data_IF_382152424198
#
_entry.id   IF_382152424198
#
_cell.length_a   1.000
_cell.length_b   1.000
_cell.length_c   1.000
_cell.angle_alpha   90.00
_cell.angle_beta   90.00
_cell.angle_gamma   90.00
#
_symmetry.space_group_name_H-M   'P 1'
#
loop_
_entity.id
_entity.type
_entity.pdbx_description
1 polymer ?
#
# COMPACT_ATOMS: atom_id res chain seq x y z
N UNK A 1 -40.46 -4.37 -0.09
CA UNK A 1 -41.99 -4.55 0.33
C UNK A 1 -41.91 -5.81 0.95
N UNK A 2 -42.60 -5.75 2.38
CA UNK A 2 -42.58 -6.86 3.35
C UNK A 2 -44.17 -7.34 3.26
N UNK A 3 -44.53 -8.77 3.50
CA UNK A 3 -45.51 -9.07 3.37
C UNK A 3 -45.55 -9.93 4.10
N UNK A 4 -46.59 -9.63 5.18
CA UNK A 4 -46.75 -10.67 6.86
C UNK A 4 -48.38 -11.12 6.21
N UNK A 5 -48.46 -12.81 6.84
CA UNK A 5 -49.00 -13.55 6.92
C UNK A 5 -49.49 -13.69 8.19
N UNK A 6 -50.59 -13.56 8.52
CA UNK A 6 -50.88 -13.88 10.05
C UNK A 6 -52.05 -15.15 10.01
N UNK A 7 -51.41 -15.98 10.21
CA UNK A 7 -52.40 -16.59 10.69
C UNK A 7 -51.72 -17.46 12.25
N UNK A 8 -52.86 -17.70 13.23
CA UNK A 8 -52.94 -17.84 14.54
C UNK A 8 -53.70 -18.58 15.17
N UNK A 9 -52.95 -19.47 16.00
CA UNK A 9 -53.38 -19.60 17.32
C UNK A 9 -52.38 -19.63 18.75
N UNK A 10 -53.41 -19.54 19.84
CA UNK A 10 -52.40 -18.92 20.96
C UNK A 10 -50.98 -19.00 21.40
N UNK A 11 -50.17 -18.05 21.36
CA UNK A 11 -48.66 -18.04 21.68
C UNK A 11 -47.41 -18.29 21.45
N UNK A 12 -47.58 -18.38 19.86
CA UNK A 12 -46.19 -17.94 19.13
C UNK A 12 -46.61 -17.52 17.65
N UNK A 13 -45.73 -15.95 17.90
CA UNK A 13 -45.22 -15.54 16.34
C UNK A 13 -44.01 -16.33 15.51
N UNK A 14 -44.24 -17.06 14.69
CA UNK A 14 -43.19 -17.33 14.00
C UNK A 14 -42.66 -16.54 12.58
N UNK A 15 -41.76 -15.80 12.99
CA UNK A 15 -41.51 -14.55 11.56
C UNK A 15 -40.51 -15.92 10.02
N UNK A 16 -40.87 -15.81 9.31
CA UNK A 16 -39.55 -16.73 8.29
C UNK A 16 -39.19 -15.22 7.52
N UNK A 17 -38.08 -14.71 7.49
CA UNK A 17 -37.42 -13.97 6.61
C UNK A 17 -36.40 -14.75 6.02
N UNK A 18 -36.17 -14.52 4.67
CA UNK A 18 -35.38 -15.25 3.87
C UNK A 18 -34.73 -14.06 3.24
N UNK A 19 -33.64 -14.82 3.53
CA UNK A 19 -32.14 -13.93 3.17
C UNK A 19 -32.19 -12.76 1.56
N UNK A 20 -32.15 -11.59 2.04
CA UNK A 20 -31.94 -10.27 1.05
C UNK A 20 -30.68 -9.79 2.16
N UNK A 21 -29.41 -9.27 1.45
CA UNK A 21 -28.12 -9.11 2.57
C UNK A 21 -28.55 -7.34 2.48
N UNK A 22 -28.38 -7.46 4.18
CA UNK A 22 -28.79 -6.35 4.92
C UNK A 22 -28.07 -6.55 6.39
N UNK A 23 -27.20 -5.51 6.94
CA UNK A 23 -26.61 -5.56 7.86
C UNK A 23 -27.81 -6.02 9.22
N UNK A 24 -27.16 -7.13 9.85
CA UNK A 24 -28.31 -7.17 10.85
C UNK A 24 -28.21 -6.36 12.52
N UNK A 25 -27.27 -5.69 12.39
CA UNK A 25 -26.93 -4.59 13.23
C UNK A 25 -27.82 -4.02 13.55
N UNK A 26 -28.18 -3.04 12.12
CA UNK A 26 -29.52 -1.98 12.02
C UNK A 26 -30.91 -2.39 12.91
N UNK A 27 -31.24 -3.76 12.59
CA UNK A 27 -32.47 -3.72 12.64
C UNK A 27 -32.74 -3.97 14.29
N UNK A 28 -32.01 -4.22 14.98
CA UNK A 28 -31.82 -4.46 16.31
C UNK A 28 -32.12 -3.25 17.13
N UNK A 29 -31.27 -2.15 16.67
CA UNK A 29 -31.70 -0.80 17.28
C UNK A 29 -33.14 -0.51 16.67
N UNK A 30 -33.59 -1.07 15.77
CA UNK A 30 -35.29 -0.08 15.19
C UNK A 30 -35.96 -1.06 15.84
N UNK A 31 -35.99 -2.11 16.37
CA UNK A 31 -36.75 -2.79 17.62
C UNK A 31 -36.50 -2.20 18.92
N UNK A 32 -35.74 -1.52 19.59
CA UNK A 32 -35.88 -0.91 20.81
C UNK A 32 -36.03 0.24 21.00
N UNK A 33 -36.24 1.52 19.74
CA UNK A 33 -36.99 2.84 19.81
C UNK A 33 -38.76 3.06 19.48
N UNK A 34 -39.45 1.99 19.58
CA UNK A 34 -40.97 2.04 19.40
C UNK A 34 -41.16 2.08 20.85
N UNK A 35 -41.79 3.39 20.95
CA UNK A 35 -42.53 3.02 22.61
C UNK A 35 -43.56 2.81 22.98
N UNK A 36 -44.03 1.72 23.75
CA UNK A 36 -45.21 1.29 24.88
C UNK A 36 -46.68 1.19 24.23
N UNK A 37 -46.94 -0.21 23.94
CA UNK A 37 -48.62 -0.68 24.01
C UNK A 37 -48.48 -1.68 24.05
N UNK A 38 -48.69 -2.06 25.40
CA UNK A 38 -49.14 -3.05 26.34
C UNK A 38 -48.18 -3.54 27.40
N UNK A 39 -48.00 -3.00 28.91
CA UNK A 39 -47.19 -3.37 29.72
C UNK A 39 -46.88 -4.54 30.16
N UNK A 40 -45.73 -5.65 29.59
CA UNK A 40 -45.84 -6.90 29.98
C UNK A 40 -43.95 -6.22 30.55
N UNK A 41 -43.52 -6.56 31.20
CA UNK A 41 -41.79 -7.01 31.10
C UNK A 41 -41.55 -8.05 30.43
N UNK A 42 -40.87 -8.30 29.58
CA UNK A 42 -39.77 -9.33 28.98
C UNK A 42 -39.01 -10.03 29.98
N UNK A 43 -39.10 -10.92 30.75
CA UNK A 43 -38.29 -11.58 31.30
C UNK A 43 -37.17 -12.12 30.10
N UNK A 44 -35.45 -12.07 30.51
CA UNK A 44 -34.30 -12.79 29.34
C UNK A 44 -34.25 -14.06 29.71
N UNK A 45 -34.66 -14.71 30.76
CA UNK A 45 -34.42 -16.39 30.74
C UNK A 45 -34.75 -17.14 30.37
N UNK A 46 -34.32 -17.43 28.67
CA UNK A 46 -34.17 -18.54 27.98
C UNK A 46 -33.36 -18.35 26.47
N UNK A 47 -32.67 -17.33 26.28
CA UNK A 47 -32.14 -17.65 24.94
C UNK A 47 -31.02 -18.57 24.90
N UNK A 48 -31.13 -19.79 25.00
CA UNK A 48 -29.35 -20.63 24.83
C UNK A 48 -29.22 -21.05 23.41
N UNK A 49 -28.38 -20.07 22.90
CA UNK A 49 -27.62 -20.63 21.61
C UNK A 49 -26.46 -21.53 22.25
N UNK A 50 -26.93 -22.68 21.51
CA UNK A 50 -25.89 -23.81 21.37
C UNK A 50 -25.31 -23.44 19.85
N UNK A 51 -24.56 -23.45 20.03
CA UNK A 51 -23.19 -23.72 19.16
C UNK A 51 -21.69 -23.19 19.28
N UNK A 52 -20.99 -23.82 19.69
CA UNK A 52 -19.40 -23.62 19.17
C UNK A 52 -18.73 -22.99 17.85
N UNK A 53 -18.77 -21.79 18.39
CA UNK A 53 -18.06 -20.60 17.17
C UNK A 53 -17.15 -19.70 18.13
N UNK A 54 -16.02 -20.28 18.74
CA UNK A 54 -14.80 -19.13 19.36
C UNK A 54 -14.88 -18.41 18.46
N UNK A 55 -15.77 -17.06 18.21
CA UNK A 55 -15.03 -15.45 17.58
C UNK A 55 -14.18 -14.94 18.47
N UNK A 56 -12.84 -14.76 18.15
CA UNK A 56 -12.15 -13.48 18.95
C UNK A 56 -12.87 -12.68 19.45
N UNK A 57 -13.20 -11.92 20.46
CA UNK A 57 -13.81 -10.57 20.96
C UNK A 57 -14.71 -9.89 20.00
N UNK A 58 -15.95 -10.63 19.85
CA UNK A 58 -17.00 -9.35 20.60
C UNK A 58 -16.66 -9.12 22.24
N UNK A 59 -16.49 -7.69 22.23
CA UNK A 59 -16.14 -6.97 23.45
C UNK A 59 -17.02 -7.04 24.22
N UNK A 60 -17.59 -8.07 24.80
CA UNK A 60 -18.87 -8.40 25.64
C UNK A 60 -18.95 -7.14 26.63
N UNK A 61 -17.37 -6.63 27.47
CA UNK A 61 -17.62 -5.86 28.44
C UNK A 61 -17.17 -4.18 28.22
N UNK A 62 -18.02 -3.74 26.75
CA UNK A 62 -18.22 -1.97 26.38
C UNK A 62 -18.44 -1.10 27.40
N UNK A 63 -17.56 -0.57 27.63
CA UNK A 63 -18.10 0.41 28.93
C UNK A 63 -17.42 2.10 28.31
N UNK A 64 -19.03 2.89 28.03
CA UNK A 64 -18.67 3.97 27.09
C UNK A 64 -18.56 5.20 28.28
N UNK A 65 -17.68 6.01 28.09
CA UNK A 65 -17.36 7.41 28.86
C UNK A 65 -17.46 8.71 27.47
N UNK A 66 -17.12 9.67 28.40
CA UNK A 66 -16.97 10.86 27.38
C UNK A 66 -15.73 11.52 26.34
N UNK A 67 -14.92 10.09 27.11
CA UNK A 67 -13.39 10.26 26.33
C UNK A 67 -13.23 9.33 25.07
N UNK A 68 -14.33 8.15 25.45
CA UNK A 68 -14.41 7.16 24.26
C UNK A 68 -14.51 5.73 24.97
N UNK A 69 -14.34 4.43 24.53
CA UNK A 69 -14.69 3.39 24.65
C UNK A 69 -13.67 2.64 25.56
N UNK A 70 -14.20 2.08 26.59
CA UNK A 70 -12.96 0.91 27.19
C UNK A 70 -13.98 -0.38 26.88
N UNK A 71 -12.51 -1.34 27.10
CA UNK A 71 -12.64 -2.68 26.75
C UNK A 71 -11.75 -3.46 27.48
N UNK A 72 -12.02 -4.93 27.21
CA UNK A 72 -10.97 -6.13 28.31
C UNK A 72 -10.38 -5.46 29.51
N UNK A 73 -11.77 -5.22 30.15
CA UNK A 73 -11.11 -4.54 31.84
C UNK A 73 -10.89 -3.55 32.02
N UNK A 74 -11.10 -2.34 31.52
CA UNK A 74 -10.90 -1.12 31.31
C UNK A 74 -9.25 -1.12 31.01
N UNK A 75 -8.77 -2.01 30.18
CA UNK A 75 -7.44 -2.05 29.91
C UNK A 75 -7.22 -1.54 28.17
N UNK A 76 -8.01 -1.21 27.19
CA UNK A 76 -7.97 -1.07 25.84
C UNK A 76 -8.80 0.10 25.72
N UNK A 77 -8.44 0.75 25.33
CA UNK A 77 -9.06 2.02 25.15
C UNK A 77 -9.38 3.20 23.70
N UNK A 78 -10.58 3.08 23.15
CA UNK A 78 -10.64 3.34 21.74
C UNK A 78 -11.05 4.98 22.13
N UNK A 79 -10.59 5.78 21.25
CA UNK A 79 -11.27 7.49 21.46
C UNK A 79 -12.48 7.10 20.48
N UNK A 80 -12.53 6.54 19.41
CA UNK A 80 -13.80 6.74 18.78
C UNK A 80 -14.23 5.06 18.09
N UNK A 81 -15.53 4.47 18.77
CA UNK A 81 -15.78 3.38 18.42
C UNK A 81 -15.46 2.90 16.58
N UNK A 82 -14.66 2.11 16.16
CA UNK A 82 -14.53 1.37 15.08
C UNK A 82 -13.17 2.03 14.88
N UNK A 83 -12.31 2.67 15.36
CA UNK A 83 -10.91 3.19 14.99
C UNK A 83 -9.98 2.91 15.58
N UNK A 84 -8.89 3.14 16.28
CA UNK A 84 -7.54 3.36 16.79
C UNK A 84 -7.92 2.59 18.20
N UNK A 85 -7.57 1.34 18.61
CA UNK A 85 -7.78 0.95 20.31
C UNK A 85 -6.09 1.00 20.56
N UNK A 86 -6.25 1.40 21.93
CA UNK A 86 -4.66 1.67 22.68
C UNK A 86 -4.79 0.32 23.76
N UNK A 87 -3.59 -0.01 24.42
CA UNK A 87 -3.37 -0.61 25.21
C UNK A 87 -3.48 -2.35 25.40
N UNK A 88 -4.00 -2.90 26.40
CA UNK A 88 -4.25 -4.53 26.57
C UNK A 88 -5.23 -5.15 25.55
N UNK A 89 -5.75 -4.94 24.23
CA UNK A 89 -6.87 -5.47 23.64
C UNK A 89 -6.78 -6.63 23.08
N UNK A 90 -6.34 -7.60 23.88
CA UNK A 90 -6.72 -9.32 24.09
C UNK A 90 -6.34 -9.56 22.64
N UNK A 91 -5.53 -8.94 21.76
CA UNK A 91 -5.32 -10.08 20.62
C UNK A 91 -4.34 -10.63 20.32
N UNK A 92 -4.39 -11.70 19.93
CA UNK A 92 -3.44 -13.09 19.92
C UNK A 92 -2.58 -13.11 19.26
N UNK A 93 -2.35 -12.34 18.25
CA UNK A 93 -0.82 -11.71 17.38
C UNK A 93 -0.13 -10.11 17.91
N UNK A 94 1.22 -10.10 17.45
CA UNK A 94 1.42 -9.11 17.37
C UNK A 94 1.86 -9.15 16.04
N UNK A 95 1.79 -7.46 15.46
CA UNK A 95 1.95 -6.70 14.13
C UNK A 95 2.73 -5.84 14.43
N UNK A 96 3.08 -5.00 12.97
CA UNK A 96 4.22 -4.04 13.07
C UNK A 96 3.54 -2.82 12.29
N UNK A 97 3.14 -1.46 12.33
CA UNK A 97 3.03 -0.39 12.10
C UNK A 97 3.98 0.37 11.35
N UNK A 98 4.61 1.57 11.22
CA UNK A 98 5.33 2.85 10.96
C UNK A 98 5.09 3.75 10.14
N UNK A 99 4.47 4.61 11.13
CA UNK A 99 4.04 6.09 10.29
C UNK A 99 5.32 7.22 10.41
N UNK A 100 4.97 8.53 9.64
CA UNK A 100 5.79 9.75 9.48
C UNK A 100 5.36 9.90 10.78
N UNK A 101 6.65 10.68 11.13
CA UNK A 101 5.89 12.26 12.11
C UNK A 101 5.84 13.15 11.71
N UNK A 102 6.36 13.56 10.14
CA UNK A 102 5.77 14.55 9.57
C UNK A 102 4.60 14.31 8.65
N UNK A 103 3.52 14.83 8.80
CA UNK A 103 2.04 14.84 7.78
C UNK A 103 2.22 15.89 6.80
N UNK A 104 2.21 15.17 5.71
CA UNK A 104 2.31 15.90 4.22
C UNK A 104 1.18 16.37 3.13
N UNK A 105 1.19 17.17 2.77
CA UNK A 105 0.14 18.10 2.20
C UNK A 105 0.44 18.13 0.59
N UNK A 106 -0.06 16.89 -0.11
CA UNK A 106 0.38 16.46 -1.19
C UNK A 106 1.30 15.87 -1.31
N UNK A 107 1.98 15.58 -2.61
CA UNK A 107 3.49 14.66 -3.04
C UNK A 107 3.45 13.62 -3.62
N UNK A 108 4.79 13.05 -3.73
CA UNK A 108 4.68 11.94 -4.16
C UNK A 108 5.92 10.67 -3.25
N UNK A 109 5.12 9.83 -3.23
CA UNK A 109 5.80 8.41 -2.01
C UNK A 109 6.08 7.82 -2.57
N UNK A 110 7.23 7.33 -2.26
CA UNK A 110 7.83 5.90 -3.08
C UNK A 110 8.54 5.04 -2.08
N UNK A 111 8.26 3.98 -2.11
CA UNK A 111 9.44 2.43 -1.30
C UNK A 111 9.44 1.69 -2.46
N UNK A 112 10.85 0.56 -1.97
CA UNK A 112 11.02 -0.18 -2.30
C UNK A 112 10.33 -1.38 -1.23
N UNK A 113 9.58 -2.24 -1.42
CA UNK A 113 8.89 -3.22 -0.50
C UNK A 113 9.17 -4.62 -1.59
N UNK A 114 9.58 -5.65 -0.45
CA UNK A 114 9.48 -6.78 -0.29
C UNK A 114 8.07 -7.83 0.02
N UNK A 115 7.32 -7.94 -0.56
CA UNK A 115 5.55 -8.27 0.35
C UNK A 115 6.10 -9.78 0.63
N UNK A 116 7.23 -10.93 0.73
CA UNK A 116 7.66 -11.45 1.13
C UNK A 116 6.42 -12.60 1.78
N UNK A 117 5.08 -12.36 1.64
CA UNK A 117 3.75 -13.15 2.61
C UNK A 117 2.62 -13.81 1.31
N UNK A 118 3.25 -15.07 1.53
CA UNK A 118 2.00 -16.50 0.94
C UNK A 118 1.23 -16.92 1.82
N UNK A 119 0.16 -16.06 2.53
CA UNK A 119 -0.68 -16.23 3.57
C UNK A 119 -2.07 -16.03 3.56
N UNK A 120 -2.93 -16.59 3.38
CA UNK A 120 -4.56 -16.02 3.50
C UNK A 120 -4.21 -15.44 4.33
N UNK A 121 -5.40 -13.89 4.81
CA UNK A 121 -5.76 -13.05 5.54
C UNK A 121 -4.42 -12.34 5.91
N UNK A 122 -3.67 -11.96 5.27
CA UNK A 122 -2.56 -10.59 5.55
C UNK A 122 -2.44 -9.92 4.24
N UNK A 123 -2.22 -8.81 4.77
CA UNK A 123 -2.33 -7.49 4.34
C UNK A 123 -0.96 -6.74 4.43
N UNK A 124 -0.12 -6.58 3.29
CA UNK A 124 1.44 -5.50 3.65
C UNK A 124 1.04 -4.72 3.17
N UNK A 125 1.09 -2.93 3.60
CA UNK A 125 0.61 -1.87 2.71
C UNK A 125 1.59 -0.65 2.88
N UNK A 126 0.93 0.09 1.96
CA UNK A 126 1.98 1.55 1.98
C UNK A 126 0.94 2.59 1.69
N UNK A 127 0.57 3.25 2.60
CA UNK A 127 -0.28 4.49 1.80
C UNK A 127 -0.28 5.54 3.46
N UNK A 128 -1.33 6.19 2.78
CA UNK A 128 -1.23 7.84 3.38
C UNK A 128 -2.65 8.15 4.44
N UNK A 129 -2.25 8.37 5.63
CA UNK A 129 -3.30 8.52 6.38
C UNK A 129 -3.45 9.63 7.38
N UNK A 130 -4.28 10.61 7.33
CA UNK A 130 -4.46 11.68 7.64
C UNK A 130 -5.26 11.27 9.30
N UNK A 131 -4.15 11.98 9.84
CA UNK A 131 -4.26 11.34 11.70
C UNK A 131 -5.94 12.01 11.97
N UNK A 132 -5.93 10.93 13.27
CA UNK A 132 -7.61 11.21 13.58
C UNK A 132 -8.53 11.26 12.66
N UNK A 133 -8.87 10.69 11.78
CA UNK A 133 -10.03 10.13 11.06
C UNK A 133 -10.42 9.05 11.82
N UNK A 134 -9.65 8.27 12.26
CA UNK A 134 -10.56 6.84 13.30
C UNK A 134 -10.57 7.62 14.41
N UNK A 135 -10.40 9.16 14.87
CA UNK A 135 -10.16 9.00 16.71
C UNK A 135 -11.14 9.87 16.57
N UNK A 136 -11.19 10.96 15.81
CA UNK A 136 -12.34 12.43 16.28
C UNK A 136 -13.64 12.08 15.76
N UNK A 137 -14.49 12.15 16.40
CA UNK A 137 -15.92 12.39 15.98
C UNK A 137 -16.36 13.45 14.86
N UNK A 138 -16.77 13.20 13.91
CA UNK A 138 -17.22 14.37 12.64
C UNK A 138 -15.82 14.79 11.67
N UNK A 139 -14.67 14.17 11.97
CA UNK A 139 -13.49 14.00 11.41
C UNK A 139 -14.00 13.34 9.77
N UNK A 140 -13.21 14.09 9.09
CA UNK A 140 -13.15 13.36 8.07
C UNK A 140 -12.20 12.77 7.45
N UNK A 141 -12.46 11.47 6.98
CA UNK A 141 -12.09 10.40 6.83
C UNK A 141 -10.73 10.62 5.10
N UNK A 142 -9.98 10.67 5.73
CA UNK A 142 -8.64 10.60 4.28
C UNK A 142 -7.97 9.82 4.59
N UNK A 143 -7.23 8.95 3.43
CA UNK A 143 -6.68 7.66 3.36
C UNK A 143 -6.62 7.31 1.53
N UNK A 144 -5.06 7.05 1.61
CA UNK A 144 -4.98 6.84 -0.12
C UNK A 144 -4.05 5.19 0.41
N UNK A 145 -4.56 3.98 -0.33
CA UNK A 145 -3.79 3.13 0.31
C UNK A 145 -3.73 2.33 -1.11
N UNK A 146 -2.41 1.64 -1.08
CA UNK A 146 -1.16 0.74 -1.77
C UNK A 146 -1.02 -0.80 -0.92
N UNK A 147 -2.16 -1.68 -1.02
CA UNK A 147 -2.36 -2.71 -0.47
C UNK A 147 -1.76 -3.81 -1.23
N UNK A 148 -0.78 -4.69 -0.59
CA UNK A 148 -0.49 -5.76 -0.97
C UNK A 148 -1.10 -7.17 -0.81
N UNK A 149 -2.18 -7.62 -0.89
CA UNK A 149 -2.88 -8.91 -0.01
C UNK A 149 -1.97 -10.16 -0.31
N UNK A 150 -1.72 -10.66 0.80
CA UNK A 150 -1.30 -12.28 1.28
C UNK A 150 -1.88 -13.13 0.29
N UNK A 151 -2.67 -14.09 0.61
CA UNK A 151 -2.95 -15.07 -0.66
C UNK A 151 -4.83 -14.74 -0.46
N UNK A 152 -5.34 -16.00 -0.51
CA UNK A 152 -7.35 -15.18 -0.46
C UNK A 152 -7.72 -15.19 -1.60
N UNK A 153 -9.08 -14.38 -1.76
CA UNK A 153 -9.72 -14.26 -2.62
C UNK A 153 -9.26 -13.36 -3.78
N UNK A 154 -8.19 -12.62 -3.61
CA UNK A 154 -7.59 -11.74 -4.49
C UNK A 154 -6.08 -12.46 -5.12
N UNK A 155 -6.02 -13.14 -4.56
CA UNK A 155 -4.71 -14.53 -5.43
C UNK A 155 -4.33 -13.38 -6.98
N UNK A 156 -5.57 -13.87 -7.67
CA UNK A 156 -4.93 -13.67 -9.40
C UNK A 156 -4.78 -12.09 -9.13
N UNK A 157 -5.24 -11.03 -8.26
CA UNK A 157 -4.88 -9.91 -8.31
C UNK A 157 -4.11 -9.19 -6.95
N UNK A 158 -3.57 -9.48 -6.40
CA UNK A 158 -3.56 -9.38 -5.02
C UNK A 158 -2.82 -7.64 -4.57
N UNK A 159 -2.49 -6.52 -5.78
CA UNK A 159 -2.52 -5.42 -5.45
C UNK A 159 -3.63 -4.60 -5.42
N UNK A 160 -3.92 -4.32 -4.19
CA UNK A 160 -5.10 -3.04 -4.41
C UNK A 160 -4.84 -1.96 -4.35
N UNK A 161 -5.30 -0.78 -4.82
CA UNK A 161 -5.62 0.73 -4.50
C UNK A 161 -6.80 1.23 -3.90
N UNK A 162 -6.95 2.19 -3.38
CA UNK A 162 -7.91 2.34 -2.53
C UNK A 162 -8.04 3.72 -2.05
N UNK A 163 -9.34 4.41 -2.33
CA UNK A 163 -9.19 5.85 -1.57
C UNK A 163 -9.98 5.67 -0.49
N UNK A 164 -10.00 6.37 0.74
CA UNK A 164 -10.89 6.33 1.59
C UNK A 164 -11.12 8.07 1.79
N UNK A 165 -13.03 8.41 1.72
CA UNK A 165 -13.02 9.51 2.38
C UNK A 165 -14.49 9.47 3.02
N UNK A 166 -15.29 10.64 3.36
CA UNK A 166 -16.23 10.65 4.32
C UNK A 166 -16.01 10.60 6.23
N UNK A 167 -16.46 9.96 6.65
CA UNK A 167 -16.15 10.10 8.02
C UNK A 167 -16.82 8.91 9.19
N UNK A 168 -16.33 8.25 10.04
CA UNK A 168 -16.47 7.64 10.88
C UNK A 168 -17.41 7.01 10.46
N UNK A 169 -17.34 5.57 10.13
CA UNK A 169 -19.34 5.03 10.17
C UNK A 169 -19.55 4.99 8.74
N UNK A 170 -19.08 6.28 8.14
CA UNK A 170 -19.95 6.31 6.55
C UNK A 170 -18.63 6.90 5.57
N UNK A 171 -17.94 5.36 5.59
CA UNK A 171 -16.84 5.71 4.61
C UNK A 171 -17.16 5.64 3.28
N UNK A 172 -16.75 6.36 2.45
CA UNK A 172 -17.01 5.96 0.69
C UNK A 172 -15.57 5.62 0.66
N UNK A 173 -15.20 4.50 -0.21
CA UNK A 173 -13.94 3.47 -0.54
C UNK A 173 -14.01 3.37 -1.91
N UNK A 174 -13.20 3.60 -2.60
CA UNK A 174 -13.29 3.23 -4.31
C UNK A 174 -12.27 2.27 -4.30
N UNK A 175 -12.29 0.87 -4.06
CA UNK A 175 -11.17 -0.30 -4.24
C UNK A 175 -10.88 -0.50 -5.22
N UNK A 176 -9.65 -1.09 -5.61
CA UNK A 176 -9.92 -1.67 -7.19
C UNK A 176 -8.55 -2.73 -6.77
N UNK A 177 -8.75 -3.60 -7.57
CA UNK A 177 -7.73 -5.15 -7.73
C UNK A 177 -7.14 -4.91 -9.07
N UNK A 178 -5.49 -5.41 -8.84
CA UNK A 178 -4.81 -5.31 -10.13
C UNK A 178 -3.74 -6.68 -9.84
N UNK A 179 -3.47 -7.14 -11.01
CA UNK A 179 -2.41 -8.05 -11.49
C UNK A 179 -1.07 -7.41 -11.55
N UNK A 180 0.00 -8.06 -11.02
CA UNK A 180 1.15 -7.18 -12.25
C UNK A 180 1.40 -6.90 -13.76
N UNK A 181 1.46 -5.76 -13.78
CA UNK A 181 1.44 -5.62 -15.21
C UNK A 181 2.38 -6.75 -15.91
N UNK A 182 1.88 -7.14 -16.99
CA UNK A 182 2.87 -7.94 -18.10
C UNK A 182 3.02 -9.52 -17.64
N UNK A 183 2.27 -10.00 -16.61
CA UNK A 183 1.61 -11.11 -15.91
C UNK A 183 0.58 -11.52 -16.04
N UNK A 184 0.93 -12.92 -16.32
CA UNK A 184 -1.05 -13.54 -16.42
C UNK A 184 -1.68 -13.47 -14.84
N UNK A 185 -3.26 -12.88 -15.33
CA UNK A 185 -3.59 -12.67 -13.48
C UNK A 185 -4.13 -14.34 -13.15
N UNK A 186 -2.93 -15.22 -13.15
CA UNK A 186 -3.00 -16.38 -12.07
C UNK A 186 -2.37 -16.47 -11.30
N UNK A 187 -2.76 -16.98 -10.15
CA UNK A 187 -2.89 -16.93 -8.65
C UNK A 187 -1.01 -17.55 -8.47
N UNK A 188 -0.48 -18.96 -9.34
CA UNK A 188 1.15 -18.99 -9.21
C UNK A 188 1.79 -17.67 -9.78
N UNK A 189 1.55 -17.24 -10.61
CA UNK A 189 1.72 -16.48 -11.39
C UNK A 189 2.13 -14.77 -10.42
N UNK A 190 1.22 -14.69 -10.27
CA UNK A 190 0.50 -13.40 -9.74
C UNK A 190 1.83 -13.47 -8.42
N UNK A 191 1.85 -14.80 -7.43
CA UNK A 191 2.84 -15.03 -6.46
C UNK A 191 4.21 -14.61 -6.80
N UNK A 192 4.61 -15.46 -8.33
CA UNK A 192 5.74 -15.97 -8.35
C UNK A 192 6.60 -13.77 -8.32
N UNK A 193 5.55 -13.49 -8.85
CA UNK A 193 6.05 -12.20 -9.27
C UNK A 193 6.42 -10.66 -8.78
N UNK A 194 4.87 -10.81 -7.59
CA UNK A 194 4.81 -9.87 -6.70
C UNK A 194 5.69 -10.72 -4.99
N UNK A 195 5.64 -11.54 -4.65
CA UNK A 195 5.88 -12.14 -3.60
C UNK A 195 7.31 -12.72 -3.39
N UNK A 196 8.08 -12.60 -4.55
CA UNK A 196 9.42 -13.44 -4.45
C UNK A 196 10.56 -12.20 -4.71
N UNK A 197 10.55 -11.29 -4.37
CA UNK A 197 11.09 -10.13 -4.85
C UNK A 197 10.56 -8.54 -4.10
N UNK A 198 11.79 -7.77 -3.95
CA UNK A 198 11.69 -6.27 -4.14
C UNK A 198 10.85 -5.74 -5.35
N UNK A 199 10.05 -4.66 -5.22
CA UNK A 199 9.02 -3.92 -5.81
C UNK A 199 9.45 -2.37 -5.87
N UNK A 200 9.31 -1.61 -7.03
CA UNK A 200 8.92 -0.47 -6.55
C UNK A 200 7.44 0.40 -6.33
N UNK A 201 6.94 0.73 -5.32
CA UNK A 201 5.77 1.50 -5.63
C UNK A 201 5.70 2.81 -5.19
N UNK A 202 5.09 3.38 -5.96
CA UNK A 202 4.97 5.02 -5.92
C UNK A 202 3.49 5.67 -5.72
N UNK A 203 3.34 6.01 -5.06
CA UNK A 203 1.81 7.14 -4.95
C UNK A 203 2.04 8.39 -4.85
N UNK A 204 1.46 8.97 -6.11
CA UNK A 204 1.30 10.50 -6.75
C UNK A 204 0.06 11.43 -5.90
N UNK A 205 0.55 11.94 -4.70
CA UNK A 205 -1.33 12.78 -4.44
C UNK A 205 -0.97 14.42 -4.87
N UNK A 206 -1.81 15.29 -5.64
CA UNK A 206 -2.06 16.21 -6.01
C UNK A 206 -3.33 16.46 -6.20
N UNK A 207 -3.63 18.22 -5.70
CA UNK A 207 -5.67 18.32 -6.07
C UNK A 207 -5.87 18.10 -7.17
N UNK A 208 -5.44 17.78 -8.18
CA UNK A 208 -5.76 17.62 -9.82
C UNK A 208 -6.10 15.73 -9.80
N UNK A 209 -5.41 14.90 -8.94
CA UNK A 209 -5.41 13.37 -9.06
C UNK A 209 -4.83 12.74 -7.92
N UNK A 210 -5.01 11.65 -8.14
CA UNK A 210 -3.95 10.60 -7.42
C UNK A 210 -3.52 9.41 -8.50
N UNK A 211 -2.37 9.06 -8.29
CA UNK A 211 -1.66 7.75 -8.70
C UNK A 211 -1.04 7.35 -8.49
N UNK A 212 -1.04 5.73 -8.75
CA UNK A 212 -0.21 4.94 -8.48
C UNK A 212 0.67 3.83 -9.14
N UNK A 213 1.86 3.72 -9.00
CA UNK A 213 2.84 3.17 -9.57
C UNK A 213 3.02 1.69 -9.19
N UNK A 214 3.72 0.42 -9.72
CA UNK A 214 4.25 -0.61 -9.79
C UNK A 214 5.42 -1.07 -10.37
N UNK A 215 6.29 -1.11 -10.15
CA UNK A 215 7.81 -0.90 -10.72
C UNK A 215 7.67 0.11 -11.97
N UNK A 216 7.30 1.26 -12.07
CA UNK A 216 7.38 2.64 -12.46
C UNK A 216 6.26 2.13 -13.55
N UNK A 217 5.67 1.52 -13.34
CA UNK A 217 4.56 0.89 -14.68
C UNK A 217 2.93 1.90 -13.60
N UNK A 218 2.17 3.00 -14.56
CA UNK A 218 0.89 3.89 -13.94
C UNK A 218 0.16 2.68 -13.58
N UNK A 219 -0.28 2.02 -12.86
CA UNK A 219 -1.53 1.51 -12.19
C UNK A 219 -2.65 1.78 -12.33
N UNK A 220 -3.56 2.86 -12.03
CA UNK A 220 -4.17 3.55 -11.31
C UNK A 220 -4.31 5.27 -11.44
N UNK A 221 -4.72 6.00 -12.27
CA UNK A 221 -5.13 7.27 -11.60
C UNK A 221 -6.50 7.49 -11.84
N UNK A 222 -6.72 8.52 -10.69
CA UNK A 222 -7.97 9.03 -10.69
C UNK A 222 -7.78 10.51 -10.44
N UNK A 223 -8.38 11.45 -11.45
CA UNK A 223 -8.76 12.90 -11.90
C UNK A 223 -9.87 13.43 -10.92
N UNK A 224 -9.41 14.56 -10.14
CA UNK A 224 -10.15 15.48 -9.63
C UNK A 224 -11.39 16.15 -10.42
N UNK A 225 -12.55 15.77 -9.91
CA UNK A 225 -14.00 16.91 -10.97
C UNK A 225 -13.44 18.03 -10.78
N UNK A 226 -12.59 18.79 -10.29
CA UNK A 226 -12.02 20.24 -10.13
C UNK A 226 -11.01 20.60 -10.87
N UNK A 227 -10.42 19.27 -11.21
CA UNK A 227 -9.01 19.54 -12.23
C UNK A 227 -9.31 20.04 -13.53
N UNK A 228 -8.12 20.91 -13.55
CA UNK A 228 -8.45 21.78 -15.02
C UNK A 228 -8.68 20.71 -16.66
N UNK A 229 -9.92 21.05 -17.34
CA UNK A 229 -10.17 19.90 -18.31
C UNK A 229 -10.40 18.56 -18.08
N UNK A 230 -10.90 18.20 -16.83
CA UNK A 230 -11.60 17.30 -16.21
C UNK A 230 -12.83 16.63 -16.81
N UNK A 231 -13.25 16.05 -17.61
CA UNK A 231 -13.90 14.72 -17.96
C UNK A 231 -14.85 14.19 -17.15
N UNK A 232 -16.61 15.00 -17.14
CA UNK A 232 -17.09 15.00 -16.08
C UNK A 232 -17.59 13.78 -15.66
N UNK A 233 -17.96 12.70 -16.57
CA UNK A 233 -17.99 11.20 -16.98
C UNK A 233 -16.89 10.45 -16.59
N UNK A 234 -16.04 10.97 -16.37
CA UNK A 234 -14.51 10.02 -15.87
C UNK A 234 -13.68 10.49 -14.55
N UNK A 235 -14.06 11.68 -13.79
CA UNK A 235 -13.58 12.45 -13.04
C UNK A 235 -14.50 11.76 -11.63
N UNK A 236 -13.43 11.91 -10.46
CA UNK A 236 -13.74 11.57 -9.08
C UNK A 236 -13.97 12.39 -8.14
N UNK A 237 -15.04 13.06 -7.87
CA UNK A 237 -15.38 13.84 -6.43
C UNK A 237 -14.49 13.84 -5.18
N UNK A 238 -14.27 12.46 -5.10
CA UNK A 238 -13.13 12.02 -3.98
C UNK A 238 -12.00 12.77 -4.03
N UNK A 239 -11.12 12.30 -4.64
CA UNK A 239 -9.70 13.40 -5.01
C UNK A 239 -9.64 14.22 -3.87
N UNK A 240 -10.94 16.00 -4.62
CA UNK A 240 -10.60 17.07 -3.73
C UNK A 240 -11.37 16.94 -2.19
N UNK A 241 -11.80 15.70 -2.06
CA UNK A 241 -12.07 15.55 -0.27
C UNK A 241 -10.91 15.23 0.89
N UNK A 242 -9.36 14.89 -0.22
CA UNK A 242 -8.44 14.37 0.05
C UNK A 242 -7.70 15.81 0.46
N UNK A 243 -8.43 16.60 1.30
CA UNK A 243 -7.70 17.97 1.29
C UNK A 243 -6.98 18.31 2.79
N UNK A 244 -6.94 16.97 3.57
CA UNK A 244 -6.16 17.41 4.96
C UNK A 244 -4.58 17.34 4.01
N UNK A 245 -4.11 17.43 5.39
CA UNK A 245 -2.37 16.86 5.60
C UNK A 245 -2.42 14.84 6.12
N UNK A 246 -2.02 14.28 5.67
CA UNK A 246 -1.91 13.20 5.47
C UNK A 246 -0.03 12.28 6.59
N UNK A 247 -0.44 11.42 7.26
CA UNK A 247 0.88 10.82 7.58
C UNK A 247 1.30 9.41 6.85
N UNK A 248 2.39 9.50 5.91
CA UNK A 248 3.20 8.28 5.22
C UNK A 248 3.27 6.66 6.42
N UNK A 249 2.74 5.78 5.82
CA UNK A 249 2.37 4.76 7.02
C UNK A 249 2.72 3.79 6.26
N UNK A 250 3.54 2.47 6.75
CA UNK A 250 3.72 1.18 6.35
C UNK A 250 3.09 0.00 7.39
N UNK A 251 2.73 -0.92 7.10
CA UNK A 251 2.00 -1.97 7.55
C UNK A 251 2.01 -3.11 7.70
N UNK A 252 1.89 -4.39 8.46
CA UNK A 252 2.05 -5.77 7.95
C UNK A 252 0.78 -6.12 8.89
N UNK A 253 -0.16 -6.75 8.66
CA UNK A 253 -1.20 -7.30 9.75
C UNK A 253 -1.82 -8.44 9.28
N UNK A 254 -2.60 -9.06 9.80
CA UNK A 254 -3.70 -9.97 9.33
C UNK A 254 -4.97 -9.44 9.94
N UNK A 255 -5.73 -10.09 8.56
CA UNK A 255 -7.17 -9.47 8.60
C UNK A 255 -8.44 -10.82 9.77
N UNK A 256 -8.67 -9.64 10.45
CA UNK A 256 -10.14 -10.59 11.16
C UNK A 256 -10.78 -11.30 9.87
N UNK A 257 -10.47 -13.13 10.21
CA UNK A 257 -11.20 -14.17 9.87
C UNK A 257 -12.62 -13.74 9.44
N UNK A 258 -13.28 -13.55 10.36
CA UNK A 258 -14.53 -13.36 9.58
C UNK A 258 -14.90 -12.43 8.59
N UNK A 259 -13.82 -11.14 8.15
CA UNK A 259 -14.14 -10.71 6.55
C UNK A 259 -13.79 -10.92 5.80
N UNK A 260 -13.07 -11.80 5.59
CA UNK A 260 -12.73 -12.68 4.47
C UNK A 260 -12.49 -12.30 2.88
N UNK A 261 -11.89 -10.64 2.96
CA UNK A 261 -11.53 -9.54 2.62
C UNK A 261 -9.98 -10.12 2.22
N UNK A 262 -8.94 -10.52 2.55
CA UNK A 262 -7.93 -10.77 2.24
C UNK A 262 -7.73 -12.42 2.76
N UNK A 263 -8.83 -12.85 2.33
CA UNK A 263 -8.83 -14.48 2.40
C UNK A 263 -8.92 -15.08 4.13
N UNK A 264 -9.33 -15.73 4.71
CA UNK A 264 -9.19 -16.39 5.99
C UNK A 264 -7.83 -16.86 6.81
N UNK A 265 -7.79 -16.11 7.79
CA UNK A 265 -5.98 -16.43 8.16
C UNK A 265 -6.48 -17.49 9.36
N UNK A 266 -5.61 -18.39 8.99
CA UNK A 266 -5.52 -19.92 9.51
C UNK A 266 -4.84 -19.88 10.78
N UNK A 267 -5.54 -19.64 12.04
CA UNK A 267 -4.61 -19.39 13.13
C UNK A 267 -3.92 -20.79 13.39
N UNK A 268 -4.24 -21.83 12.85
CA UNK A 268 -3.66 -23.20 13.24
C UNK A 268 -2.68 -23.78 12.58
N UNK A 269 -3.00 -23.43 11.12
CA UNK A 269 -1.44 -23.84 10.10
C UNK A 269 -0.82 -22.86 10.00
N UNK A 270 -1.39 -21.29 10.07
CA UNK A 270 0.48 -20.87 9.31
C UNK A 270 1.29 -20.85 10.58
N UNK A 271 2.23 -21.15 9.33
CA UNK A 271 3.76 -20.66 10.25
C UNK A 271 4.02 -19.63 10.03
N UNK A 272 4.06 -19.00 11.36
CA UNK A 272 4.44 -17.61 11.82
C UNK A 272 5.94 -17.45 12.39
N UNK A 273 7.21 -16.64 12.33
CA UNK A 273 6.52 -15.46 12.12
C UNK A 273 6.03 -15.25 10.41
N UNK A 274 5.86 -14.33 10.08
CA UNK A 274 5.43 -13.38 8.58
C UNK A 274 6.47 -12.19 9.12
N UNK A 275 7.10 -11.66 8.09
CA UNK A 275 7.49 -10.33 7.87
C UNK A 275 7.56 -9.89 6.24
N UNK A 276 7.60 -8.71 6.00
CA UNK A 276 7.67 -8.02 5.01
C UNK A 276 9.06 -6.57 4.84
N UNK A 277 9.51 -6.32 3.67
CA UNK A 277 10.82 -5.51 4.47
C UNK A 277 10.53 -3.92 3.04
N UNK A 278 10.89 -3.16 3.81
CA UNK A 278 10.92 -1.94 3.10
C UNK A 278 12.41 -1.49 3.13
N UNK A 279 13.14 -1.58 1.75
CA UNK A 279 14.36 -1.02 1.62
C UNK A 279 14.81 0.65 1.54
N UNK A 280 13.95 1.27 1.13
CA UNK A 280 13.98 2.86 1.26
C UNK A 280 12.47 3.59 1.39
N UNK A 281 13.07 4.21 1.36
CA UNK A 281 11.00 5.70 1.58
C UNK A 281 12.06 6.78 1.10
N UNK A 282 11.54 7.22 -0.38
CA UNK A 282 11.65 8.47 -0.37
C UNK A 282 10.52 9.35 -0.38
N UNK A 283 10.57 10.75 -0.19
CA UNK A 283 9.21 11.48 -0.31
C UNK A 283 9.81 13.07 -1.19
N UNK A 284 8.59 13.24 -1.56
CA UNK A 284 9.10 14.32 -3.08
C UNK A 284 7.67 15.88 -2.68
N UNK A 285 8.26 17.17 -2.24
CA UNK A 285 7.07 17.85 -2.37
C UNK A 285 6.38 17.87 -3.51
N UNK A 286 5.43 18.94 -3.61
CA UNK A 286 4.75 18.85 -4.93
C UNK A 286 4.49 21.03 -5.12
N UNK A 287 5.02 21.06 -6.42
CA UNK A 287 5.25 22.47 -6.58
C UNK A 287 3.80 22.30 -7.09
N UNK A 288 2.39 23.28 -6.91
CA UNK A 288 1.66 23.70 -7.61
C UNK A 288 1.77 24.45 -8.58
N UNK A 289 2.89 25.11 -8.77
CA UNK A 289 2.80 26.17 -10.35
C UNK A 289 3.89 25.42 -10.94
N UNK A 290 4.56 24.69 -11.25
CA UNK A 290 5.29 23.88 -11.96
C UNK A 290 4.46 22.14 -12.19
N UNK A 291 3.44 22.03 -11.36
CA UNK A 291 3.14 20.63 -11.09
C UNK A 291 3.93 19.54 -11.47
N UNK A 292 5.23 19.88 -10.48
CA UNK A 292 6.03 19.31 -10.63
C UNK A 292 6.12 18.07 -9.16
N UNK A 293 7.53 17.45 -8.85
CA UNK A 293 8.01 17.06 -7.95
C UNK A 293 9.52 17.08 -7.36
N UNK A 294 10.08 17.39 -6.40
CA UNK A 294 11.19 17.65 -5.97
C UNK A 294 11.36 16.89 -4.74
N UNK A 295 12.83 16.32 -4.83
CA UNK A 295 12.90 15.29 -3.74
C UNK A 295 12.90 15.78 -2.15
N UNK A 296 11.99 16.12 -1.58
CA UNK A 296 12.20 16.04 -0.05
C UNK A 296 13.51 15.64 0.84
N UNK A 297 13.46 14.25 0.70
CA UNK A 297 13.95 13.13 1.69
C UNK A 297 13.80 11.59 1.38
N UNK A 298 15.11 11.42 1.58
CA UNK A 298 15.45 9.78 1.49
C UNK A 298 15.30 8.84 3.17
N UNK A 299 15.23 8.20 3.36
CA UNK A 299 15.62 7.21 4.18
C UNK A 299 15.90 5.68 3.70
N UNK A 300 16.95 5.41 3.62
CA UNK A 300 17.66 3.87 3.52
C UNK A 300 17.53 3.10 4.39
N UNK A 301 16.81 3.59 5.40
CA UNK A 301 16.69 2.52 6.73
C UNK A 301 18.06 1.67 7.66
N UNK A 302 19.11 3.13 7.59
CA UNK A 302 20.60 2.50 8.16
C UNK A 302 20.51 2.07 9.68
N UNK A 303 19.31 3.06 9.70
CA UNK A 303 18.66 3.03 11.85
C UNK A 303 17.40 3.30 11.67
N UNK A 304 16.93 3.50 12.71
CA UNK A 304 15.47 3.35 12.93
C UNK A 304 15.50 5.09 13.42
N UNK A 305 15.53 5.89 12.43
CA UNK A 305 15.14 7.73 12.54
C UNK A 305 13.86 7.57 13.24
N UNK A 306 13.77 7.96 15.27
CA UNK A 306 12.93 8.34 15.55
C UNK A 306 12.60 9.75 15.74
N UNK A 307 13.33 10.63 14.89
CA UNK A 307 12.68 12.10 14.39
C UNK A 307 11.52 11.98 13.24
N UNK A 308 11.88 10.76 12.59
CA UNK A 308 11.19 10.48 10.96
C UNK A 308 10.16 9.69 11.34
N UNK A 309 10.41 8.45 12.15
CA UNK A 309 9.41 7.95 11.83
C UNK A 309 9.19 7.48 13.51
N UNK A 310 7.29 7.10 14.11
CA UNK A 310 6.82 6.50 15.05
C UNK A 310 6.46 5.13 14.42
N UNK A 311 6.31 4.46 15.59
CA UNK A 311 6.28 2.45 15.52
C UNK A 311 4.50 2.36 16.48
N UNK A 312 3.95 2.03 15.69
CA UNK A 312 2.39 1.74 15.96
C UNK A 312 2.98 1.15 17.74
N UNK A 313 1.53 1.67 18.62
CA UNK A 313 1.11 0.70 19.37
C UNK A 313 -0.39 0.34 20.13
N UNK A 314 -1.28 0.55 18.41
CA UNK A 314 -2.61 0.35 18.82
C UNK A 314 -3.16 -0.76 17.75
N UNK A 315 -4.35 -1.54 18.13
CA UNK A 315 -4.98 -2.32 17.03
C UNK A 315 -6.53 -1.82 16.63
N UNK A 316 -6.90 -1.60 15.62
CA UNK A 316 -8.23 -1.39 15.55
C UNK A 316 -9.05 -2.85 14.85
N UNK A 317 -10.64 -2.07 14.47
CA UNK A 317 -11.87 -3.28 14.86
C UNK A 317 -11.45 -4.30 13.45
N UNK A 318 -10.78 -3.90 11.95
CA UNK A 318 -10.59 -5.15 11.12
C UNK A 318 -8.91 -5.81 11.79
N UNK A 319 -7.94 -5.32 12.36
CA UNK A 319 -6.91 -6.10 12.48
C UNK A 319 -6.97 -6.91 13.61
N UNK A 320 -6.98 -8.25 13.24
CA UNK A 320 -6.58 -9.94 13.97
C UNK A 320 -4.88 -10.01 15.12
N UNK A 321 -4.54 -8.50 14.64
CA UNK A 321 -3.17 -8.30 15.22
C UNK A 321 -3.27 -7.19 16.23
N UNK A 322 -2.48 -7.13 17.49
CA UNK A 322 -1.61 -5.81 17.83
C UNK A 322 -0.36 -5.13 17.15
N UNK A 323 -0.24 -3.84 17.33
CA UNK A 323 0.90 -3.56 16.26
C UNK A 323 1.31 -3.14 17.71
N UNK A 324 2.83 -3.42 17.46
CA UNK A 324 3.83 -3.32 18.56
C UNK A 324 5.38 -2.83 17.91
N UNK A 325 5.92 -1.38 18.83
CA UNK A 325 7.30 -1.33 17.90
C UNK A 325 8.31 -2.22 18.47
N UNK A 326 8.36 -3.65 18.94
CA UNK A 326 9.35 -4.22 19.09
C UNK A 326 9.23 -5.24 17.83
N UNK A 327 7.95 -5.20 16.84
CA UNK A 327 7.96 -5.93 15.77
C UNK A 327 8.66 -4.98 14.30
N UNK A 328 8.87 -3.84 14.71
CA UNK A 328 9.23 -2.89 13.51
C UNK A 328 11.03 -2.53 13.48
N UNK A 329 11.78 -3.70 13.25
CA UNK A 329 13.09 -4.13 13.43
C UNK A 329 13.97 -3.63 12.11
N UNK A 330 14.96 -2.50 12.24
CA UNK A 330 16.20 -2.70 11.12
C UNK A 330 17.07 -3.98 11.06
N UNK A 331 16.99 -4.44 9.81
CA UNK A 331 17.85 -5.69 9.84
C UNK A 331 18.98 -5.35 8.77
N UNK A 332 20.33 -6.19 8.97
CA UNK A 332 21.21 -5.73 7.86
C UNK A 332 20.69 -6.77 7.02
N UNK A 333 21.80 -6.36 5.45
CA UNK A 333 21.82 -7.33 4.88
C UNK A 333 23.03 -8.20 4.79
N UNK A 334 22.80 -9.20 3.73
CA UNK A 334 24.25 -10.17 3.55
C UNK A 334 24.69 -9.44 2.59
N UNK A 335 24.28 -8.23 1.80
CA UNK A 335 25.05 -7.10 0.66
C UNK A 335 25.53 -6.30 1.55
N UNK A 336 26.89 -6.05 0.85
CA UNK A 336 27.76 -4.49 1.97
C UNK A 336 26.59 -3.05 1.73
N UNK A 337 26.40 -2.45 2.39
CA UNK A 337 25.96 -1.49 3.17
C UNK A 337 24.53 -1.66 2.21
N UNK A 338 23.49 -2.93 3.09
CA UNK A 338 22.29 -3.46 2.45
C UNK A 338 21.75 -3.25 4.23
N UNK A 339 20.57 -2.49 4.22
CA UNK A 339 19.58 -2.29 5.58
C UNK A 339 17.99 -2.27 5.28
N UNK A 340 17.78 -2.62 5.92
CA UNK A 340 15.91 -2.95 5.81
C UNK A 340 15.26 -2.71 7.05
N UNK A 341 14.18 -1.79 6.85
CA UNK A 341 12.78 -1.86 7.53
C UNK A 341 12.23 -2.98 7.55
N UNK A 342 11.88 -3.97 8.35
CA UNK A 342 11.27 -5.44 8.44
C UNK A 342 10.27 -5.21 9.53
N UNK A 343 8.76 -5.65 9.26
CA UNK A 343 7.72 -4.87 9.83
C UNK A 343 7.37 -6.71 9.75
N UNK A 344 6.95 -7.05 11.70
CA UNK A 344 6.69 -8.81 11.63
C UNK A 344 5.58 -8.71 12.26
N UNK A 345 4.99 -10.12 11.80
CA UNK A 345 3.53 -10.82 12.46
C UNK A 345 4.05 -12.14 13.12
N UNK A 346 3.70 -12.05 14.09
CA UNK A 346 4.20 -12.89 15.68
C UNK A 346 2.99 -13.32 16.15
N UNK A 347 2.95 -14.70 16.83
CA UNK A 347 2.37 -15.01 18.18
C UNK A 347 2.40 -13.67 18.99
N UNK A 348 1.47 -13.48 19.71
CA UNK A 348 1.74 -12.05 21.32
C UNK A 348 2.47 -12.68 21.75
N UNK A 349 3.29 -11.51 22.32
CA UNK A 349 4.77 -11.64 23.29
C UNK A 349 6.15 -12.16 23.09
N UNK A 350 5.66 -12.79 21.30
CA UNK A 350 7.39 -13.78 21.31
C UNK A 350 8.00 -12.94 20.58
N UNK A 351 9.39 -13.36 20.88
CA UNK A 351 10.56 -12.59 20.06
C UNK A 351 10.60 -12.87 18.83
N UNK A 352 11.17 -11.99 18.07
CA UNK A 352 11.64 -12.56 16.65
C UNK A 352 12.89 -12.46 16.43
N UNK A 353 13.47 -13.79 15.20
CA UNK A 353 14.96 -13.16 14.92
C UNK A 353 14.71 -13.19 13.16
N UNK A 354 14.52 -11.85 12.70
CA UNK A 354 14.38 -11.41 12.01
C UNK A 354 15.11 -11.88 10.80
N UNK A 355 14.49 -12.54 9.72
CA UNK A 355 15.40 -13.30 8.73
C UNK A 355 15.56 -11.96 7.60
N UNK A 356 16.94 -12.10 6.84
CA UNK A 356 17.68 -11.36 6.17
C UNK A 356 16.76 -11.86 4.76
N UNK A 357 16.31 -10.69 4.13
CA UNK A 357 15.50 -11.19 2.52
C UNK A 357 16.90 -11.29 1.79
N UNK A 358 16.78 -12.28 0.60
CA UNK A 358 17.69 -12.17 -0.02
C UNK A 358 17.41 -11.57 -1.38
N UNK A 359 18.03 -10.30 -1.45
CA UNK A 359 17.80 -9.17 -2.43
C UNK A 359 18.52 -9.61 -4.15
N UNK A 360 18.28 -10.78 -4.14
CA UNK A 360 18.95 -10.92 -5.75
C UNK A 360 18.98 -10.35 -6.37
N UNK A 361 18.17 -9.24 -7.08
CA UNK A 361 18.25 -7.92 -7.57
C UNK A 361 19.46 -6.85 -7.34
N UNK A 362 19.55 -6.88 -6.11
CA UNK A 362 20.25 -5.32 -5.42
C UNK A 362 21.86 -5.78 -6.16
N UNK A 363 22.04 -7.12 -6.01
CA UNK A 363 23.77 -7.44 -7.25
C UNK A 363 23.47 -8.26 -7.81
N UNK A 364 22.70 -8.04 -8.97
CA UNK A 364 22.64 -8.82 -10.05
C UNK A 364 22.69 -7.71 -11.44
N UNK A 365 23.27 -7.26 -11.18
CA UNK A 365 23.57 -6.69 -12.34
C UNK A 365 25.48 -6.67 -11.94
N UNK A 366 25.89 -7.60 -12.01
CA UNK A 366 27.41 -7.63 -12.52
C UNK A 366 27.36 -7.08 -14.21
N UNK A 367 28.14 -5.45 -13.73
CA UNK A 367 28.42 -5.35 -14.57
C UNK A 367 29.49 -5.61 -16.20
N UNK A 368 29.57 -7.15 -16.28
CA UNK A 368 30.47 -7.52 -16.61
C UNK A 368 29.86 -8.06 -18.20
N UNK A 369 29.10 -7.53 -18.44
CA UNK A 369 28.37 -7.55 -19.93
C UNK A 369 28.04 -6.67 -20.68
N UNK A 370 27.92 -5.49 -20.35
CA UNK A 370 27.28 -4.64 -20.64
C UNK A 370 27.95 -3.61 -21.55
N UNK A 371 29.43 -3.57 -21.04
CA UNK A 371 30.31 -2.69 -22.50
C UNK A 371 31.13 -3.64 -22.66
N UNK A 372 32.08 -3.64 -23.63
CA UNK A 372 33.00 -4.58 -24.49
C UNK A 372 34.44 -4.61 -23.57
N UNK A 373 35.07 -5.77 -23.63
CA UNK A 373 36.00 -5.35 -22.79
C UNK A 373 37.08 -4.22 -23.06
N UNK A 374 37.36 -3.34 -22.62
CA UNK A 374 38.32 -2.35 -22.68
C UNK A 374 37.29 -0.31 -22.86
N UNK A 375 36.21 -0.68 -22.27
CA UNK A 375 35.52 0.52 -22.53
C UNK A 375 35.62 1.25 -20.91
N UNK A 376 35.55 2.19 -20.70
CA UNK A 376 35.13 3.18 -19.90
C UNK A 376 34.23 3.29 -19.22
N UNK A 377 33.33 3.34 -18.24
CA UNK A 377 32.13 3.53 -17.86
C UNK A 377 31.74 4.69 -16.99
N UNK A 378 31.15 5.96 -17.67
CA UNK A 378 31.00 7.08 -17.07
C UNK A 378 29.51 6.96 -16.38
N UNK A 379 28.93 7.55 -15.29
CA UNK A 379 27.71 7.63 -14.59
C UNK A 379 27.27 9.19 -14.76
N UNK A 380 26.02 9.22 -15.59
CA UNK A 380 26.19 10.70 -14.93
C UNK A 380 25.13 10.77 -13.73
N UNK A 381 25.58 11.47 -12.49
CA UNK A 381 25.29 11.87 -11.50
C UNK A 381 23.89 12.38 -11.45
N UNK A 382 22.71 12.45 -10.83
CA UNK A 382 21.76 13.80 -10.55
C UNK A 382 20.54 13.21 -11.52
N UNK A 383 20.39 12.18 -12.20
CA UNK A 383 19.03 11.85 -12.66
C UNK A 383 18.76 10.58 -12.33
N UNK A 384 17.25 10.22 -12.41
CA UNK A 384 16.81 9.00 -12.09
C UNK A 384 15.83 9.55 -13.78
N UNK A 385 15.32 8.25 -14.26
CA UNK A 385 14.34 8.47 -15.02
C UNK A 385 12.93 7.46 -14.56
N UNK A 386 11.87 7.86 -14.79
CA UNK A 386 11.25 6.94 -13.65
C UNK A 386 10.35 6.09 -15.56
N UNK A 387 10.23 5.04 -15.31
CA UNK A 387 8.86 4.50 -16.28
C UNK A 387 9.75 2.77 -16.87
N UNK A 388 11.04 2.35 -16.84
CA UNK A 388 11.57 1.66 -17.03
C UNK A 388 12.97 1.02 -16.25
N UNK A 389 12.74 0.03 -16.09
CA UNK A 389 13.90 -0.72 -15.66
C UNK A 389 15.03 -0.44 -16.68
N UNK A 390 16.38 -0.07 -16.71
CA UNK A 390 17.56 0.07 -17.90
C UNK A 390 17.23 1.81 -18.62
N UNK A 391 18.23 2.77 -17.48
CA UNK A 391 18.79 3.80 -18.06
C UNK A 391 19.80 3.07 -19.33
N UNK A 392 20.11 3.19 -20.10
CA UNK A 392 20.96 2.85 -21.37
C UNK A 392 21.24 4.65 -21.75
N UNK A 393 22.55 4.78 -22.16
CA UNK A 393 22.89 5.97 -23.38
C UNK A 393 23.97 4.72 -23.69
N UNK A 394 23.74 4.45 -24.93
CA UNK A 394 24.39 3.82 -25.75
C UNK A 394 25.53 4.66 -26.99
N UNK A 395 26.76 4.28 -26.60
CA UNK A 395 28.02 4.61 -27.73
C UNK A 395 27.63 5.37 -29.14
N UNK A 396 28.52 6.47 -29.33
CA UNK A 396 28.24 6.78 -30.39
C UNK A 396 29.47 6.45 -31.50
N UNK A 397 29.18 4.89 -32.33
CA UNK A 397 29.62 5.18 -33.50
C UNK A 397 28.69 5.14 -34.47
N UNK A 398 28.69 5.88 -35.34
CA UNK A 398 27.80 5.56 -36.24
C UNK A 398 27.79 4.24 -37.23
N UNK A 399 26.86 3.19 -36.76
CA UNK A 399 26.39 2.40 -37.36
C UNK A 399 24.83 2.52 -38.10
N UNK A 400 24.66 2.02 -38.95
CA UNK A 400 23.74 1.85 -39.59
C UNK A 400 22.01 1.55 -38.84
N UNK A 401 22.02 0.67 -37.93
CA UNK A 401 21.35 -0.10 -37.02
C UNK A 401 20.97 0.80 -36.01
N UNK A 402 21.49 1.44 -35.42
CA UNK A 402 21.41 2.20 -34.51
C UNK A 402 20.59 3.47 -34.58
N UNK A 403 21.25 4.24 -35.76
CA UNK A 403 21.20 5.61 -36.45
C UNK A 403 19.16 4.75 -37.50
N UNK A 404 19.06 3.52 -37.35
CA UNK A 404 17.40 3.46 -37.91
C UNK A 404 16.75 3.46 -36.65
N UNK A 405 17.35 2.86 -35.56
CA UNK A 405 16.27 2.72 -34.09
C UNK A 405 16.04 3.85 -33.63
N UNK A 406 16.96 4.91 -33.65
CA UNK A 406 16.98 6.44 -33.51
C UNK A 406 15.89 7.18 -34.12
N UNK A 407 16.04 6.87 -35.57
CA UNK A 407 15.51 7.73 -36.86
C UNK A 407 13.36 7.14 -36.60
N UNK A 408 13.51 5.79 -35.99
CA UNK A 408 12.15 5.55 -35.51
C UNK A 408 11.77 5.72 -34.46
N UNK A 409 12.79 6.84 -33.30
CA UNK A 409 12.33 6.95 -32.58
C UNK A 409 12.12 8.80 -32.62
N UNK A 410 12.89 9.18 -33.48
CA UNK A 410 12.81 10.96 -33.49
C UNK A 410 11.09 10.97 -34.15
N UNK A 411 10.74 9.61 -34.94
CA UNK A 411 9.24 9.79 -35.54
C UNK A 411 8.02 9.44 -34.93
N UNK A 412 8.25 8.76 -33.68
CA UNK A 412 7.65 8.32 -32.62
C UNK A 412 7.18 9.44 -32.05
N UNK A 413 6.05 10.00 -31.39
CA UNK A 413 5.45 11.56 -30.96
C UNK A 413 5.80 10.81 -29.33
N UNK A 414 6.32 11.58 -28.53
CA UNK A 414 6.87 11.37 -27.00
C UNK A 414 8.62 10.43 -26.70
N UNK A 415 9.13 10.05 -27.87
CA UNK A 415 9.86 9.66 -27.65
C UNK A 415 11.26 10.48 -28.04
N UNK A 416 11.38 10.77 -26.55
CA UNK A 416 12.86 11.63 -26.53
C UNK A 416 14.00 11.02 -26.30
N UNK A 417 13.85 10.11 -25.24
CA UNK A 417 15.03 8.93 -24.73
C UNK A 417 14.69 7.39 -25.14
N UNK A 418 15.32 6.45 -25.20
CA UNK A 418 14.98 5.01 -26.03
C UNK A 418 16.08 4.26 -25.17
N UNK A 419 15.27 3.07 -24.78
CA UNK A 419 16.58 1.78 -24.62
C UNK A 419 16.47 0.78 -25.78
N UNK A 420 17.35 0.30 -25.99
CA UNK A 420 17.09 -1.05 -27.10
C UNK A 420 18.33 -2.37 -26.69
N UNK A 421 17.02 -3.19 -26.13
CA UNK A 421 17.58 -4.90 -25.85
C UNK A 421 18.37 -5.33 -27.11
N UNK A 422 17.58 -5.41 -28.51
CA UNK A 422 18.46 -6.24 -29.41
C UNK A 422 18.16 -4.87 -30.45
N UNK A 423 20.00 -5.27 -31.09
CA UNK A 423 19.95 -4.26 -31.92
C UNK A 423 19.43 -4.72 -33.83
N UNK A 424 19.56 -5.53 -33.64
CA UNK A 424 18.73 -6.59 -34.95
C UNK A 424 17.41 -6.24 -35.12
N UNK A 425 16.86 -5.69 -34.54
CA UNK A 425 15.07 -5.72 -34.46
C UNK A 425 14.67 -4.64 -34.14
N UNK A 426 15.49 -3.31 -33.44
CA UNK A 426 14.81 -2.62 -32.25
C UNK A 426 13.97 -2.95 -31.51
N UNK A 427 13.88 -4.30 -30.67
CA UNK A 427 12.81 -4.49 -29.87
C UNK A 427 13.16 -4.43 -28.47
N UNK A 428 12.02 -3.62 -27.71
CA UNK A 428 12.61 -3.88 -26.20
C UNK A 428 12.29 -1.71 -25.69
N UNK A 429 11.87 -1.15 -26.87
CA UNK A 429 11.73 -0.06 -26.35
C UNK A 429 10.57 0.28 -25.16
N UNK A 430 11.47 1.40 -24.34
CA UNK A 430 11.12 1.78 -23.14
C UNK A 430 10.95 3.00 -23.07
N UNK A 431 10.27 4.07 -23.42
CA UNK A 431 10.01 5.20 -23.39
C UNK A 431 10.01 5.86 -21.97
N UNK A 432 11.01 6.32 -21.29
CA UNK A 432 10.87 6.82 -20.03
C UNK A 432 9.77 7.87 -19.57
N UNK A 433 9.19 7.56 -18.92
CA UNK A 433 7.74 8.19 -18.66
C UNK A 433 7.94 10.05 -18.14
N UNK A 434 9.03 9.88 -17.30
CA UNK A 434 9.37 11.10 -16.78
C UNK A 434 11.04 11.10 -16.17
N UNK A 435 11.57 12.54 -16.22
CA UNK A 435 13.34 12.69 -15.90
C UNK A 435 13.09 13.52 -14.35
N UNK A 436 13.82 12.85 -13.80
CA UNK A 436 13.77 12.97 -12.06
C UNK A 436 15.39 13.27 -11.56
N UNK A 437 15.21 14.45 -10.55
CA UNK A 437 16.44 15.20 -10.23
C UNK A 437 17.03 14.29 -9.22
N UNK A 438 18.01 13.24 -9.17
CA UNK A 438 18.24 12.27 -8.06
C UNK A 438 19.40 12.23 -7.57
N UNK A 439 20.35 13.48 -6.74
CA UNK A 439 22.10 13.38 -6.24
C UNK A 439 22.51 11.94 -6.19
N UNK A 440 21.64 11.38 -5.88
CA UNK A 440 22.15 9.91 -5.00
C UNK A 440 22.11 8.90 -6.41
N UNK A 441 21.40 9.04 -7.50
CA UNK A 441 20.82 7.76 -8.16
C UNK A 441 22.34 8.14 -9.36
N UNK A 442 22.71 6.72 -9.40
CA UNK A 442 23.68 6.45 -10.94
C UNK A 442 22.57 6.44 -11.69
N UNK A 443 22.08 7.29 -12.40
CA UNK A 443 21.02 6.69 -13.74
C UNK A 443 22.26 6.98 -14.97
N UNK A 444 21.85 6.28 -15.68
CA UNK A 444 22.28 6.12 -17.31
C UNK A 444 24.22 5.97 -16.91
N UNK A 445 24.89 4.96 -17.79
CA UNK A 445 25.94 4.31 -17.62
C UNK A 445 26.10 5.39 -19.71
N UNK A 446 27.91 5.52 -19.74
CA UNK A 446 28.05 5.74 -20.93
C UNK A 446 29.35 4.60 -21.23
N UNK A 447 29.24 4.05 -22.35
CA UNK A 447 30.69 3.21 -22.54
C UNK A 447 31.26 3.68 -23.27
N UNK A 448 32.82 4.16 -23.19
CA UNK A 448 33.39 5.11 -23.73
C UNK A 448 34.86 4.36 -24.59
N UNK A 449 35.60 4.25 -25.77
CA UNK A 449 36.78 3.59 -25.89
C UNK A 449 37.39 4.81 -25.50
N UNK A 450 38.51 4.57 -24.66
CA UNK A 450 39.45 5.60 -24.51
C UNK A 450 39.30 6.32 -23.36
N UNK A 451 40.81 7.16 -22.54
CA UNK A 451 40.30 8.14 -21.95
C UNK A 451 39.10 9.21 -21.93
N UNK A 452 38.70 9.96 -21.08
CA UNK A 452 37.62 10.62 -21.48
C UNK A 452 37.95 11.97 -22.18
N UNK A 453 38.10 12.29 -22.95
CA UNK A 453 38.65 13.72 -24.48
C UNK A 453 37.29 14.12 -24.26
N UNK A 454 37.48 15.39 -23.50
CA UNK A 454 36.49 16.60 -22.81
C UNK A 454 34.85 16.63 -23.17
N UNK A 455 34.88 17.57 -22.00
CA UNK A 455 33.13 18.30 -22.21
C UNK A 455 32.65 18.20 -23.05
N UNK A 456 32.90 18.74 -24.39
CA UNK A 456 32.61 19.30 -25.41
C UNK A 456 31.07 17.86 -25.85
N UNK A 457 31.58 16.65 -25.77
CA UNK A 457 30.66 15.62 -25.81
C UNK A 457 28.88 15.97 -24.93
N UNK A 458 29.89 16.00 -24.16
CA UNK A 458 28.67 16.05 -22.68
C UNK A 458 27.32 17.11 -23.08
N UNK A 459 28.11 18.19 -23.43
CA UNK A 459 27.45 19.40 -24.15
C UNK A 459 25.83 19.02 -24.69
N UNK A 460 26.73 18.70 -25.94
CA UNK A 460 25.70 18.31 -27.49
C UNK A 460 24.81 17.36 -26.73
N UNK A 461 24.78 16.26 -26.13
CA UNK A 461 23.86 15.34 -25.16
C UNK A 461 22.82 16.26 -24.74
N UNK A 462 23.55 17.42 -23.77
CA UNK A 462 22.33 17.87 -23.10
C UNK A 462 21.67 18.67 -23.89
N UNK A 463 22.13 18.99 -25.26
CA UNK A 463 21.11 20.12 -25.86
C UNK A 463 20.12 19.41 -27.21
N UNK A 464 20.29 18.12 -26.94
CA UNK A 464 19.37 16.96 -27.98
C UNK A 464 18.49 16.66 -26.72
#
# INVERSE_FOLDING_TARGET
>A
TLFVFCEGEAGSVRVYMWRCGFDMKALIVLLVALPLISGQTISTDNVTTSDNFSTVTTFDDIHTTDEGYYMNGDKCFCPGLGGSCYGECGRKYDAAEVASVEAFKYGRFETRLFPSIEVDGTVATFFLFKNDSDKVEGASWQEIDFEVHGMGIHSDKPIQTNMISGAIGERSMSEKFFAAPGRPGRKAAQTKAIKRGFHHFAVEWTPDHVSWYFDERRMRRVVSCDAPGADAEECSPEVSQLNGTMNLRMSLWPVDPALNWAGVFDEKHTKLPLTVYYDYVKVYDYDPISKGFSLKWADDFTSFNSSRWEAGTHTFDRNYAHFRPDKAIIVEGDDVNASYLALSLTPANASIVVPVPRDTKRNRYEHKEVCEAGTTVVWEKGLRYEGGILSFAMHVPADDGLVQCAAACAKTAGCSLFSVYDRSDCTGFVSPARQVQDERADAGFICMDGEPADDRVFRHLREL
#
